data_IF_154554611241
#
_entry.id   IF_154554611241
#
_cell.length_a   1.000
_cell.length_b   1.000
_cell.length_c   1.000
_cell.angle_alpha   90.00
_cell.angle_beta   90.00
_cell.angle_gamma   90.00
#
_symmetry.space_group_name_H-M   'P 1'
#
loop_
_entity.id
_entity.type
_entity.pdbx_description
1 polymer ?
#
# COMPACT_ATOMS: atom_id res chain seq x y z
N UNK A 1 -11.07 -1.98 5.31
CA UNK A 1 -11.06 -1.73 3.80
C UNK A 1 -10.40 0.12 3.64
N UNK A 2 -9.42 0.21 2.89
CA UNK A 2 -8.70 1.14 2.55
C UNK A 2 -9.96 2.03 2.20
N UNK A 3 -9.36 3.57 2.45
CA UNK A 3 -10.27 4.88 1.64
C UNK A 3 -9.98 4.67 0.00
N UNK A 4 -10.40 5.45 -0.82
CA UNK A 4 -10.09 5.81 -2.10
C UNK A 4 -8.63 6.41 -2.01
N UNK A 5 -8.33 7.46 -1.10
CA UNK A 5 -7.17 7.90 -1.02
C UNK A 5 -5.91 6.95 -0.71
N UNK A 6 -6.41 6.03 0.58
CA UNK A 6 -5.50 5.11 1.32
C UNK A 6 -5.22 4.06 0.24
N UNK A 7 -6.06 3.37 -0.59
CA UNK A 7 -5.68 2.67 -1.65
C UNK A 7 -4.77 3.09 -2.77
N UNK A 8 -4.87 4.77 -3.00
CA UNK A 8 -3.95 5.01 -4.32
C UNK A 8 -2.90 5.19 -3.84
N UNK A 9 -2.62 5.48 -2.88
CA UNK A 9 -1.14 5.82 -2.21
C UNK A 9 -0.82 4.50 -1.67
N UNK A 10 -1.31 3.83 -1.39
CA UNK A 10 -0.65 2.44 -1.03
C UNK A 10 -0.47 1.66 -2.26
N UNK A 11 -1.02 1.79 -3.61
CA UNK A 11 -0.58 1.25 -4.59
C UNK A 11 0.36 1.74 -5.27
N UNK A 12 0.89 2.85 -5.19
CA UNK A 12 2.12 3.56 -5.64
C UNK A 12 3.38 3.22 -5.09
N UNK A 13 3.66 2.98 -3.59
CA UNK A 13 4.64 2.62 -3.05
C UNK A 13 5.07 0.56 -2.88
N UNK A 14 3.95 0.38 -3.90
CA UNK A 14 4.11 -1.26 -4.16
C UNK A 14 5.68 -1.65 -4.36
N UNK A 15 6.17 -1.21 -5.11
CA UNK A 15 8.00 -1.46 -5.87
C UNK A 15 8.71 -0.43 -4.38
N UNK A 16 8.43 0.60 -3.77
CA UNK A 16 8.78 0.90 -2.99
C UNK A 16 9.49 2.79 -3.74
N UNK A 17 9.28 3.74 -2.93
CA UNK A 17 9.18 4.91 -3.57
C UNK A 17 9.28 5.82 -2.57
N UNK A 18 9.55 7.17 -3.02
CA UNK A 18 10.15 8.53 -2.02
C UNK A 18 8.76 9.28 -1.45
N UNK A 19 8.52 9.16 -0.13
CA UNK A 19 7.58 10.18 0.12
C UNK A 19 7.58 11.46 -0.07
N UNK A 20 6.50 12.23 -0.78
CA UNK A 20 6.15 13.21 -1.44
C UNK A 20 5.48 14.49 -0.90
N UNK A 21 4.15 13.74 -0.01
CA UNK A 21 3.62 14.84 0.31
C UNK A 21 3.16 14.32 2.54
N UNK A 22 2.50 15.33 2.54
CA UNK A 22 2.55 15.07 4.55
C UNK A 22 1.12 13.89 4.07
N UNK A 23 0.40 14.00 3.60
CA UNK A 23 -0.73 13.00 3.29
C UNK A 23 -0.29 11.77 3.55
N UNK A 24 0.20 11.37 2.40
CA UNK A 24 1.80 10.28 2.09
C UNK A 24 1.78 9.56 3.20
N UNK A 25 2.83 10.83 3.81
CA UNK A 25 3.51 10.25 5.00
C UNK A 25 2.36 9.91 6.31
N UNK A 26 1.66 10.49 7.01
CA UNK A 26 0.38 9.78 8.00
C UNK A 26 -0.22 8.82 7.31
N UNK A 27 -0.61 8.57 5.88
CA UNK A 27 -0.95 7.13 5.85
C UNK A 27 -0.24 6.09 5.74
N UNK A 28 0.89 6.61 5.24
CA UNK A 28 2.42 5.63 5.34
C UNK A 28 2.75 5.32 6.37
N UNK A 29 2.79 5.77 8.17
CA UNK A 29 3.29 6.15 9.18
C UNK A 29 1.75 4.91 9.64
N UNK A 30 0.27 5.50 9.17
CA UNK A 30 -0.58 4.39 9.96
C UNK A 30 -0.40 3.18 9.79
N UNK A 31 -0.43 3.12 8.38
CA UNK A 31 -0.18 1.65 8.13
C UNK A 31 1.32 0.70 7.72
N UNK A 32 2.20 1.71 8.51
CA UNK A 32 3.45 0.72 8.93
C UNK A 32 3.53 0.63 10.65
N UNK A 33 2.99 1.35 11.43
CA UNK A 33 2.19 0.77 12.75
C UNK A 33 1.34 -0.19 12.73
N UNK A 34 1.01 -1.19 12.02
CA UNK A 34 0.47 -2.36 11.50
C UNK A 34 1.11 -3.06 10.73
N UNK A 35 2.13 -3.20 10.43
CA UNK A 35 3.18 -3.74 9.64
C UNK A 35 3.07 -4.00 8.82
N UNK A 36 1.61 -3.15 7.30
CA UNK A 36 1.61 -3.19 6.15
C UNK A 36 2.41 -2.65 5.09
N UNK A 37 3.33 -1.41 5.89
CA UNK A 37 4.38 -0.42 5.34
C UNK A 37 5.78 -0.78 6.14
N UNK A 38 6.54 -0.77 4.95
CA UNK A 38 7.93 -0.49 5.92
C UNK A 38 8.58 0.76 5.44
N UNK A 39 8.77 1.30 6.57
CA UNK A 39 9.56 3.02 6.22
C UNK A 39 11.03 2.51 6.12
N UNK A 40 11.79 3.18 5.36
CA UNK A 40 13.09 3.72 5.16
C UNK A 40 13.57 5.44 4.98
N UNK A 41 15.02 5.11 4.65
CA UNK A 41 15.64 6.32 4.63
C UNK A 41 16.43 6.37 3.52
N UNK A 42 16.25 7.00 2.44
CA UNK A 42 17.32 6.71 1.06
C UNK A 42 18.19 7.55 1.02
N UNK A 43 19.37 7.88 0.93
CA UNK A 43 20.08 9.22 0.64
C UNK A 43 20.25 9.34 -1.18
N UNK A 44 19.70 10.44 -1.50
CA UNK A 44 19.50 11.26 -2.60
C UNK A 44 21.29 11.70 -2.95
N UNK A 45 21.12 11.40 -4.89
CA UNK A 45 22.09 12.05 -5.06
C UNK A 45 23.40 13.27 -4.64
N UNK A 46 22.08 14.44 -4.08
CA UNK A 46 22.14 15.41 -3.81
C UNK A 46 22.81 14.96 -1.81
N UNK A 47 22.93 14.01 -1.34
CA UNK A 47 23.27 13.53 -0.21
C UNK A 47 22.35 13.90 0.78
N UNK A 48 21.22 13.90 0.31
CA UNK A 48 19.72 14.57 0.91
C UNK A 48 19.11 13.22 1.26
N UNK A 49 18.94 13.10 3.04
CA UNK A 49 17.99 11.99 3.48
C UNK A 49 16.57 12.21 3.50
N UNK A 50 16.33 11.57 2.28
CA UNK A 50 14.55 11.23 1.81
C UNK A 50 13.76 9.52 2.45
N UNK A 51 12.67 10.09 3.33
CA UNK A 51 11.79 9.55 3.50
C UNK A 51 11.65 8.19 2.53
N UNK A 52 11.40 6.83 2.62
CA UNK A 52 11.04 6.29 1.42
C UNK A 52 10.08 5.04 2.61
N UNK A 53 9.23 4.25 1.38
CA UNK A 53 8.28 3.65 1.83
C UNK A 53 7.96 2.52 0.85
N UNK A 54 7.68 1.01 1.24
CA UNK A 54 7.51 0.22 0.31
C UNK A 54 6.31 -0.83 1.22
N UNK A 55 5.14 -1.45 0.47
CA UNK A 55 4.63 -2.21 1.16
C UNK A 55 4.77 -3.44 1.68
N UNK A 56 4.98 -3.92 2.47
CA UNK A 56 5.13 -5.51 3.18
C UNK A 56 4.32 -6.14 1.88
N UNK A 57 4.67 -7.81 2.21
CA UNK A 57 4.48 -8.73 1.55
C UNK A 57 2.70 -9.20 2.25
N UNK A 58 2.57 -8.69 3.75
CA UNK A 58 1.19 -8.90 3.67
C UNK A 58 0.08 -7.73 3.19
N UNK A 59 0.74 -6.31 3.39
CA UNK A 59 -0.06 -5.22 3.03
C UNK A 59 -0.05 -5.54 1.28
N UNK A 60 0.79 -5.71 0.68
CA UNK A 60 0.81 -6.27 -0.90
C UNK A 60 -0.07 -7.27 -1.29
N UNK A 61 -0.53 -8.05 -0.64
CA UNK A 61 -1.65 -9.38 -0.20
C UNK A 61 -3.07 -8.59 -0.07
N UNK A 62 -2.85 -7.99 0.43
CA UNK A 62 -4.09 -7.16 1.48
C UNK A 62 -4.54 -5.98 0.34
N UNK A 63 -3.87 -5.14 -0.50
CA UNK A 63 -3.77 -4.04 -1.63
C UNK A 63 -4.59 -5.06 -3.15
N UNK A 64 -4.33 -6.11 -2.82
CA UNK A 64 -4.53 -7.01 -3.82
C UNK A 64 -5.74 -7.73 -4.01
N UNK A 65 -6.35 -7.90 -2.32
CA UNK A 65 -7.89 -8.37 -2.58
C UNK A 65 -8.17 -7.18 -2.51
N UNK A 66 -8.14 -6.10 -1.71
CA UNK A 66 -8.72 -4.59 -2.00
C UNK A 66 -9.40 -4.56 -3.49
N UNK A 67 -8.09 -4.76 -4.47
CA UNK A 67 -8.71 -4.18 -5.80
C UNK A 67 -9.50 -5.06 -6.06
N UNK A 68 -9.67 -6.43 -5.79
CA UNK A 68 -10.33 -7.89 -6.28
C UNK A 68 -11.82 -7.02 -5.89
N UNK A 69 -11.64 -6.92 -4.54
CA UNK A 69 -13.60 -6.35 -4.13
C UNK A 69 -13.97 -5.31 -4.80
N UNK A 70 -13.09 -3.97 -4.83
CA UNK A 70 -13.10 -2.70 -5.74
C UNK A 70 -13.81 -2.90 -7.28
N UNK A 71 -13.60 -4.20 -7.88
CA UNK A 71 -14.36 -4.59 -9.32
C UNK A 71 -14.88 -5.62 -9.77
N UNK A 72 -16.64 -5.13 -9.84
CA UNK A 72 -17.76 -5.99 -9.95
C UNK A 72 -17.07 -7.52 -10.14
N UNK A 73 -16.89 -7.48 -11.53
CA UNK A 73 -16.66 -8.75 -12.00
C UNK A 73 -15.41 -9.31 -11.12
N UNK A 74 -14.34 -9.13 -10.97
CA UNK A 74 -13.60 -9.56 -10.10
C UNK A 74 -14.06 -9.87 -9.05
N UNK A 75 -14.78 -9.59 -8.36
CA UNK A 75 -15.36 -9.72 -6.85
C UNK A 75 -16.13 -11.04 -7.01
N UNK A 76 -17.02 -11.04 -8.00
CA UNK A 76 -18.05 -12.02 -8.43
C UNK A 76 -17.19 -13.07 -8.90
N UNK A 77 -16.16 -13.47 -9.66
CA UNK A 77 -15.30 -14.50 -9.80
C UNK A 77 -14.69 -14.92 -8.69
N UNK A 78 -14.05 -13.63 -7.52
CA UNK A 78 -13.32 -14.69 -6.02
C UNK A 78 -14.39 -15.21 -5.69
N UNK A 79 -15.67 -14.64 -5.54
CA UNK A 79 -16.38 -15.65 -5.13
C UNK A 79 -16.65 -16.75 -5.01
N UNK A 80 -16.47 -17.02 -6.30
CA UNK A 80 -16.63 -18.30 -6.54
C UNK A 80 -15.47 -19.33 -6.27
N UNK A 81 -14.19 -18.64 -6.60
CA UNK A 81 -12.81 -19.42 -6.32
C UNK A 81 -12.44 -19.71 -4.80
N UNK A 82 -12.68 -18.85 -3.77
CA UNK A 82 -13.04 -18.66 -2.14
C UNK A 82 -13.69 -19.04 -1.56
N UNK A 83 -14.84 -19.96 -1.42
CA UNK A 83 -16.20 -20.54 -0.75
C UNK A 83 -15.64 -20.89 0.41
N UNK A 84 -14.00 -20.61 1.00
CA UNK A 84 -14.01 -20.73 2.52
C UNK A 84 -13.40 -19.38 3.21
N UNK A 85 -14.15 -18.40 3.23
CA UNK A 85 -14.59 -17.64 4.00
C UNK A 85 -15.88 -16.67 3.85
#
# INVERSE_FOLDING_TARGET
>A
MFTDSEYEVLARFKKGEYIGSDLEKEILYKYASIGLVRLGFHDDEERQCRETARLSPLGARMLHRERILRNPVKRFLYQLFSPLF
#
